data_IF_644451713959
#
_entry.id   IF_644451713959
#
_cell.length_a   1.000
_cell.length_b   1.000
_cell.length_c   1.000
_cell.angle_alpha   90.00
_cell.angle_beta   90.00
_cell.angle_gamma   90.00
#
_symmetry.space_group_name_H-M   'P 1'
#
loop_
_entity.id
_entity.type
_entity.pdbx_description
1 polymer ?
#
# COMPACT_ATOMS: atom_id res chain seq x y z
N UNK A 1 -21.41 -10.78 1.21
CA UNK A 1 -19.83 -11.41 2.06
C UNK A 1 -18.52 -10.66 0.96
N UNK A 2 -17.95 -9.97 1.47
CA UNK A 2 -17.15 -9.56 0.50
C UNK A 2 -15.93 -10.81 1.02
N UNK A 3 -15.35 -11.11 -0.11
CA UNK A 3 -14.04 -12.16 0.06
C UNK A 3 -12.98 -11.41 1.17
N UNK A 4 -12.57 -12.35 1.87
CA UNK A 4 -11.41 -11.65 2.47
C UNK A 4 -10.36 -11.92 1.61
N UNK A 5 -9.24 -11.11 1.50
CA UNK A 5 -8.18 -11.33 0.81
C UNK A 5 -7.42 -12.82 1.50
N UNK A 6 -6.43 -13.27 0.31
CA UNK A 6 -5.64 -14.28 0.55
C UNK A 6 -4.83 -14.13 1.96
N UNK A 7 -5.28 -14.34 3.01
CA UNK A 7 -4.09 -14.52 3.92
C UNK A 7 -2.94 -14.76 3.76
N UNK A 8 -2.80 -16.48 3.13
CA UNK A 8 -1.58 -16.77 2.70
C UNK A 8 -0.51 -15.54 2.08
N UNK A 9 -0.90 -14.91 1.27
CA UNK A 9 -0.44 -13.78 0.84
C UNK A 9 0.48 -12.65 1.39
N UNK A 10 -0.19 -12.32 2.56
CA UNK A 10 0.25 -11.36 3.58
C UNK A 10 1.32 -12.19 4.25
N UNK A 11 0.59 -13.05 4.33
CA UNK A 11 2.15 -14.35 5.46
C UNK A 11 2.88 -15.02 4.81
N UNK A 12 2.90 -14.98 3.85
CA UNK A 12 4.07 -16.02 2.96
C UNK A 12 5.49 -15.37 3.44
N UNK A 13 5.13 -13.51 3.62
CA UNK A 13 6.68 -13.05 4.24
C UNK A 13 6.19 -12.05 5.59
N UNK A 14 6.00 -13.08 6.78
CA UNK A 14 5.63 -12.57 7.71
C UNK A 14 7.06 -12.21 8.88
N UNK A 15 7.13 -11.18 9.60
CA UNK A 15 7.73 -10.57 10.61
C UNK A 15 7.30 -10.69 11.94
N UNK A 16 8.16 -11.25 12.72
CA UNK A 16 7.41 -11.89 14.07
C UNK A 16 7.79 -10.61 14.99
N UNK A 17 6.75 -10.18 15.54
CA UNK A 17 7.23 -9.09 16.23
C UNK A 17 6.22 -9.70 17.93
N UNK A 18 6.78 -9.85 19.04
CA UNK A 18 6.88 -10.04 20.30
C UNK A 18 6.72 -8.96 20.72
N UNK A 19 5.32 -8.47 21.53
CA UNK A 19 4.67 -7.31 22.63
C UNK A 19 4.55 -8.26 23.82
N UNK A 20 4.44 -7.51 24.60
CA UNK A 20 4.38 -8.11 26.18
C UNK A 20 2.88 -7.02 25.99
N UNK A 21 1.77 -8.26 26.57
CA UNK A 21 0.22 -7.30 27.04
C UNK A 21 0.47 -7.99 28.13
N UNK A 22 0.88 -6.91 29.49
CA UNK A 22 0.93 -7.15 30.73
C UNK A 22 2.53 -8.21 30.70
N UNK A 23 2.04 -9.36 31.54
CA UNK A 23 3.72 -10.47 31.81
C UNK A 23 3.33 -11.51 30.71
N UNK A 24 2.36 -11.17 29.70
CA UNK A 24 2.12 -12.18 28.84
C UNK A 24 2.84 -11.84 27.64
N UNK A 25 4.15 -12.63 26.97
CA UNK A 25 4.45 -12.82 26.07
C UNK A 25 3.18 -12.93 24.65
N UNK A 26 3.40 -12.05 23.74
CA UNK A 26 2.50 -12.50 22.42
C UNK A 26 3.07 -12.22 21.46
N UNK A 27 3.31 -13.20 20.70
CA UNK A 27 4.29 -13.71 19.33
C UNK A 27 3.16 -13.08 18.23
N UNK A 28 2.87 -12.11 17.30
CA UNK A 28 2.28 -11.58 16.52
C UNK A 28 3.33 -11.99 14.86
N UNK A 29 2.44 -12.08 14.05
CA UNK A 29 3.52 -12.38 12.71
C UNK A 29 2.31 -11.29 11.58
N UNK A 30 3.52 -10.20 11.35
CA UNK A 30 2.83 -9.25 10.98
C UNK A 30 3.55 -9.09 9.27
N UNK A 31 3.00 -9.12 8.18
CA UNK A 31 3.43 -9.01 6.94
C UNK A 31 4.34 -7.74 6.75
N UNK A 32 5.61 -8.19 6.21
CA UNK A 32 6.38 -7.12 5.39
C UNK A 32 5.87 -6.32 4.56
N UNK A 33 6.31 -5.09 3.89
CA UNK A 33 6.07 -4.22 3.19
C UNK A 33 5.23 -4.44 2.07
N UNK A 34 6.33 -5.80 1.47
CA UNK A 34 5.56 -6.00 -0.17
C UNK A 34 5.01 -7.29 0.36
N UNK A 35 4.60 -7.62 1.76
CA UNK A 35 3.37 -8.97 1.92
C UNK A 35 2.37 -7.92 2.18
N UNK A 36 2.09 -6.42 2.45
CA UNK A 36 1.18 -5.78 3.00
C UNK A 36 0.69 -5.08 1.82
N UNK A 37 1.49 -4.69 0.50
CA UNK A 37 1.26 -3.97 -0.87
C UNK A 37 0.67 -4.79 -1.59
N UNK A 38 0.99 -6.09 -1.74
CA UNK A 38 0.54 -7.18 -2.39
C UNK A 38 -0.83 -7.52 -2.30
N UNK A 39 -1.11 -7.79 -0.75
CA UNK A 39 -2.72 -7.94 -0.97
C UNK A 39 -3.34 -6.56 -0.58
N UNK A 40 -3.19 -5.38 -0.58
CA UNK A 40 -3.45 -4.32 -1.22
C UNK A 40 -4.02 -3.88 -2.68
N UNK A 41 -2.84 -4.12 -3.08
CA UNK A 41 -2.70 -4.20 -4.71
C UNK A 41 -3.91 -5.36 -5.83
N UNK A 42 -3.77 -6.26 -4.75
CA UNK A 42 -4.62 -7.64 -5.46
C UNK A 42 -6.08 -7.36 -4.93
N UNK A 43 -6.52 -6.72 -3.83
CA UNK A 43 -7.77 -6.36 -3.58
C UNK A 43 -8.48 -5.34 -3.83
N UNK A 44 -7.65 -3.96 -4.76
CA UNK A 44 -7.72 -3.07 -5.37
C UNK A 44 -8.25 -4.06 -6.61
N UNK A 45 -7.46 -4.13 -7.41
CA UNK A 45 -7.17 -5.37 -8.65
C UNK A 45 -7.83 -6.09 -9.11
N UNK A 46 -8.10 -6.72 -8.20
CA UNK A 46 -8.79 -8.23 -8.93
C UNK A 46 -10.27 -7.99 -7.84
N UNK A 47 -10.35 -7.84 -6.24
CA UNK A 47 -11.56 -8.20 -5.94
C UNK A 47 -12.58 -6.95 -5.34
N UNK A 48 -12.20 -5.88 -5.19
CA UNK A 48 -13.21 -4.79 -5.20
C UNK A 48 -12.37 -3.31 -5.93
N UNK A 49 -12.34 -3.61 -7.08
CA UNK A 49 -11.43 -2.16 -8.19
C UNK A 49 -12.38 -0.95 -7.40
N UNK A 50 -13.72 -0.89 -7.70
CA UNK A 50 -14.63 0.27 -7.45
C UNK A 50 -14.00 0.65 -5.75
N UNK A 51 -13.71 0.67 -5.07
CA UNK A 51 -13.27 1.12 -3.73
C UNK A 51 -12.15 1.55 -3.89
N UNK A 52 -12.37 3.09 -3.21
CA UNK A 52 -11.21 3.79 -3.05
C UNK A 52 -9.63 3.59 -2.29
N UNK A 53 -10.71 3.02 -0.69
CA UNK A 53 -9.63 2.69 0.69
C UNK A 53 -8.64 2.15 0.18
N UNK A 54 -8.48 1.01 -0.65
CA UNK A 54 -6.79 0.36 -0.83
C UNK A 54 -6.22 1.17 -1.16
N UNK A 55 -6.19 1.80 -2.23
CA UNK A 55 -5.06 3.38 -3.10
C UNK A 55 -4.62 4.07 -1.68
N UNK A 56 -5.93 4.68 -1.16
CA UNK A 56 -5.57 5.32 0.21
C UNK A 56 -4.65 4.19 1.20
N UNK A 57 -4.77 3.27 1.77
CA UNK A 57 -4.15 2.48 2.75
C UNK A 57 -3.06 2.27 2.08
N UNK A 58 -2.59 1.91 0.36
CA UNK A 58 -1.13 2.01 0.02
C UNK A 58 -0.84 3.49 0.35
N UNK A 59 -1.04 4.46 0.13
CA UNK A 59 -0.25 5.59 0.37
C UNK A 59 0.27 5.94 1.32
N UNK A 60 -0.84 5.73 2.38
CA UNK A 60 -0.97 6.20 3.86
C UNK A 60 0.00 5.25 4.06
N UNK A 61 0.69 4.41 3.92
CA UNK A 61 1.34 3.14 4.40
C UNK A 61 2.79 3.02 3.92
N UNK A 62 2.69 3.43 2.36
CA UNK A 62 4.16 3.97 2.13
C UNK A 62 4.96 5.25 2.71
N UNK A 63 4.23 6.31 2.51
CA UNK A 63 4.41 7.51 3.50
C UNK A 63 4.58 6.91 4.89
N UNK A 64 3.51 6.60 5.51
CA UNK A 64 4.21 6.00 7.32
C UNK A 64 5.82 5.43 7.12
N UNK A 65 5.79 4.44 6.52
CA UNK A 65 6.84 3.64 6.47
C UNK A 65 8.21 3.71 5.79
N UNK A 66 8.27 5.40 4.81
CA UNK A 66 9.47 5.66 3.96
C UNK A 66 9.36 5.02 3.28
N UNK A 67 9.57 5.38 1.70
CA UNK A 67 10.21 5.02 0.55
C UNK A 67 11.36 3.88 0.58
N UNK A 68 11.91 4.30 1.17
CA UNK A 68 13.66 3.73 1.49
C UNK A 68 13.13 2.37 1.50
N UNK A 69 12.63 2.14 2.67
CA UNK A 69 12.54 0.89 3.64
C UNK A 69 11.53 0.12 2.71
N UNK A 70 10.01 0.85 2.06
CA UNK A 70 9.33 -0.09 1.07
C UNK A 70 10.01 -0.43 0.22
N UNK A 71 11.01 0.12 -0.78
CA UNK A 71 11.95 -0.70 -2.11
C UNK A 71 12.81 -1.44 -1.61
N UNK A 72 13.23 -1.70 -0.34
CA UNK A 72 14.48 -2.43 0.13
C UNK A 72 13.49 -3.88 0.50
N UNK A 73 12.19 -4.03 0.60
CA UNK A 73 11.29 -4.59 0.94
C UNK A 73 11.03 -5.48 -0.63
N UNK A 74 10.71 -4.52 -1.45
CA UNK A 74 10.22 -4.94 -3.18
C UNK A 74 11.43 -6.00 -3.29
N UNK A 75 12.47 -5.33 -3.63
CA UNK A 75 13.98 -5.75 -3.90
C UNK A 75 14.19 -7.42 -3.32
N UNK A 76 13.98 -7.14 -1.74
CA UNK A 76 13.72 -8.70 -1.07
C UNK A 76 13.01 -9.65 -1.54
N UNK A 77 11.81 -9.31 -2.21
CA UNK A 77 11.01 -9.82 -2.59
C UNK A 77 10.84 -10.73 -4.30
N UNK A 78 12.18 -9.93 -4.68
CA UNK A 78 12.31 -10.55 -6.15
C UNK A 78 11.74 -10.22 -7.48
N UNK A 79 11.12 -11.38 -8.25
CA UNK A 79 10.14 -11.02 -8.88
C UNK A 79 9.09 -10.36 -8.53
N UNK A 80 8.56 -11.09 -7.23
CA UNK A 80 6.99 -10.45 -6.84
C UNK A 80 7.22 -8.73 -6.31
N UNK A 81 8.46 -8.92 -6.05
CA UNK A 81 8.34 -7.28 -5.37
C UNK A 81 8.64 -6.52 -7.16
N UNK A 82 9.37 -7.07 -7.84
CA UNK A 82 8.87 -6.38 -9.23
C UNK A 82 8.28 -5.66 -10.15
N UNK A 83 6.67 -6.54 -9.98
CA UNK A 83 5.61 -6.69 -10.48
C UNK A 83 4.88 -6.01 -8.93
N UNK A 84 4.97 -5.85 -8.26
CA UNK A 84 4.26 -5.23 -6.95
C UNK A 84 4.71 -3.57 -7.68
N UNK A 85 5.95 -3.21 -7.90
CA UNK A 85 6.51 -2.01 -7.78
C UNK A 85 5.91 -1.89 -9.16
N UNK A 86 5.50 -2.54 -10.06
CA UNK A 86 5.30 -1.78 -12.04
C UNK A 86 3.72 -1.57 -11.56
N UNK A 87 2.84 -1.97 -11.05
CA UNK A 87 1.61 -1.81 -10.40
C UNK A 87 1.74 -0.99 -9.23
N UNK A 88 2.30 -0.15 -8.53
CA UNK A 88 2.50 0.57 -8.05
C UNK A 88 2.58 2.12 -8.83
N UNK A 89 3.64 1.86 -9.60
CA UNK A 89 3.96 3.07 -11.05
C UNK A 89 2.59 2.82 -11.68
N UNK A 90 1.97 2.14 -12.34
CA UNK A 90 0.27 2.20 -13.08
C UNK A 90 -0.38 3.05 -12.19
N UNK A 91 -0.60 2.78 -11.03
CA UNK A 91 -1.58 2.96 -10.23
C UNK A 91 -1.66 4.45 -9.50
N UNK A 92 0.09 5.20 -9.47
CA UNK A 92 0.30 6.33 -9.10
C UNK A 92 1.22 7.49 -9.77
N UNK A 93 1.75 6.89 -11.02
CA UNK A 93 2.73 7.95 -11.40
C UNK A 93 2.23 9.19 -12.40
N UNK A 94 0.76 9.44 -12.32
CA UNK A 94 0.73 10.63 -12.69
C UNK A 94 -0.55 11.44 -12.29
N UNK A 95 -1.34 12.17 -11.75
CA UNK A 95 -2.20 13.52 -10.99
C UNK A 95 -3.34 12.60 -11.89
N UNK A 96 -3.51 12.19 -12.87
CA UNK A 96 -4.71 11.37 -13.70
C UNK A 96 -4.75 9.84 -13.30
N UNK A 97 -3.78 9.11 -12.72
CA UNK A 97 -3.83 7.98 -12.17
C UNK A 97 -4.93 7.30 -11.66
N UNK A 98 -4.88 6.13 -11.40
CA UNK A 98 -6.61 5.54 -10.92
C UNK A 98 -6.17 5.84 -9.38
N UNK A 99 -5.12 5.37 -9.17
CA UNK A 99 -4.58 4.89 -7.78
C UNK A 99 -4.72 6.41 -7.03
N UNK A 100 -4.20 7.50 -7.69
CA UNK A 100 -4.05 8.93 -7.45
C UNK A 100 -5.52 9.90 -7.49
N UNK A 101 -6.39 9.42 -8.23
CA UNK A 101 -8.34 9.63 -8.30
C UNK A 101 -8.48 9.06 -7.00
N UNK A 102 -8.39 7.59 -6.82
CA UNK A 102 -8.92 7.13 -5.34
C UNK A 102 -8.36 7.62 -4.10
N UNK A 103 -7.19 8.19 -3.96
CA UNK A 103 -6.82 8.84 -2.86
C UNK A 103 -7.87 9.95 -2.37
N UNK A 104 -7.74 10.52 -3.75
CA UNK A 104 -8.16 12.20 -3.38
C UNK A 104 -9.92 11.82 -2.87
N UNK A 105 -10.77 10.87 -3.76
CA UNK A 105 -11.99 10.29 -3.50
C UNK A 105 -12.56 9.68 -2.44
N UNK A 106 -10.90 9.14 -1.43
CA UNK A 106 -11.39 8.78 -0.08
C UNK A 106 -11.07 9.87 0.86
N UNK A 107 -10.17 10.96 0.28
CA UNK A 107 -9.72 12.03 1.60
C UNK A 107 -10.92 12.87 1.43
N UNK A 108 -11.78 12.81 0.93
CA UNK A 108 -12.85 13.91 0.93
C UNK A 108 -12.59 15.48 1.16
N UNK A 109 -13.74 16.28 1.25
CA UNK A 109 -14.27 17.12 1.46
C UNK A 109 -13.01 18.20 1.66
N UNK A 110 -11.70 18.26 0.84
CA UNK A 110 -11.11 19.07 0.94
C UNK A 110 -11.38 20.08 -0.70
N UNK A 111 -10.83 21.06 -0.74
CA UNK A 111 -11.00 22.34 -1.74
C UNK A 111 -10.24 22.14 -2.42
N UNK A 112 -10.22 22.47 -3.59
CA UNK A 112 -9.71 21.58 -5.08
C UNK A 112 -8.24 22.31 -4.63
N UNK A 113 -7.87 23.24 -4.13
CA UNK A 113 -6.22 23.65 -4.16
C UNK A 113 -5.28 22.54 -3.20
N UNK A 114 -6.12 22.03 -2.30
CA UNK A 114 -5.48 20.69 -1.10
C UNK A 114 -6.01 19.63 -1.76
N UNK A 115 -6.97 19.52 -2.93
CA UNK A 115 -6.85 17.91 -3.76
C UNK A 115 -5.53 18.41 -4.65
N UNK A 116 -5.43 19.67 -5.28
CA UNK A 116 -4.51 19.57 -6.10
C UNK A 116 -2.85 19.46 -5.57
N UNK A 117 -2.87 19.76 -4.39
CA UNK A 117 -1.19 19.41 -3.51
C UNK A 117 -0.96 18.11 -2.88
N UNK A 118 -2.63 17.60 -2.83
CA UNK A 118 -2.53 15.90 -2.15
C UNK A 118 -2.09 15.24 -3.46
N UNK A 119 -3.25 15.38 -4.62
CA UNK A 119 -1.91 14.78 -5.80
C UNK A 119 -1.00 14.47 -6.17
N UNK A 120 -0.34 15.84 -6.51
CA UNK A 120 1.25 16.18 -6.01
C UNK A 120 1.58 15.50 -5.24
N UNK A 121 1.25 15.40 -4.01
CA UNK A 121 2.23 14.34 -2.91
C UNK A 121 2.01 13.04 -2.97
N UNK A 122 1.13 12.93 -3.89
CA UNK A 122 1.27 11.06 -3.69
C UNK A 122 2.26 10.94 -4.93
N UNK A 123 1.92 12.12 -6.14
CA UNK A 123 2.48 11.24 -7.36
C UNK A 123 4.33 11.31 -6.92
N UNK A 124 4.66 12.27 -5.80
CA UNK A 124 5.96 13.19 -5.79
C UNK A 124 6.09 11.94 -4.67
N UNK A 125 5.58 11.25 -4.28
CA UNK A 125 5.83 9.98 -3.04
C UNK A 125 6.19 8.46 -3.86
N UNK A 126 5.79 8.05 -4.64
CA UNK A 126 5.56 7.23 -5.73
C UNK A 126 6.72 7.33 -7.20
N UNK A 127 7.36 8.49 -7.04
CA UNK A 127 8.27 9.20 -8.56
C UNK A 127 9.75 7.95 -8.11
N UNK A 128 9.94 7.95 -7.15
CA UNK A 128 11.26 6.89 -6.82
C UNK A 128 10.74 5.66 -7.21
N UNK A 129 9.69 5.18 -7.69
CA UNK A 129 9.44 4.13 -8.04
C UNK A 129 9.72 3.34 -9.36
N UNK A 130 10.38 4.87 -10.22
CA UNK A 130 9.89 4.48 -11.51
C UNK A 130 11.30 5.20 -12.29
#
# INVERSE_FOLDING_TARGET
MTPLPDAWLALKRKRGIELRVGNVPLRLSVPDAAGFLAMKIRAKLEQRPEKTKDCFDIFAYVKLMGVKTVLSSLAQAGQEGRLIQAQLVDLFREPSSPGVRDVLDYAGSLEPTEQELLAQAVVDLFSDFF
#
